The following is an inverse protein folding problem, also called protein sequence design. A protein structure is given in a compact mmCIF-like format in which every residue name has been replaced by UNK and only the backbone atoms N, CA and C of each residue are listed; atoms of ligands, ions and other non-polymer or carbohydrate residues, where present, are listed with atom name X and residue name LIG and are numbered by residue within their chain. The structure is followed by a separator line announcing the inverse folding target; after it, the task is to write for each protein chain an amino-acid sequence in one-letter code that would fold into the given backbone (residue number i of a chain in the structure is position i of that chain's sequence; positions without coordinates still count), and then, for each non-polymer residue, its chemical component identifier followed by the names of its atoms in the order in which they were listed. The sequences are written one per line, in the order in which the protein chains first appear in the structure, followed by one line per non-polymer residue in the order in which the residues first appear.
data_IF_653036653004
#
_entry.id   IF_653036653004
#
_cell.length_a   1.000
_cell.length_b   1.000
_cell.length_c   1.000
_cell.angle_alpha   90.00
_cell.angle_beta   90.00
_cell.angle_gamma   90.00
#
_symmetry.space_group_name_H-M   'P 1'
#
loop_
_entity.id
_entity.type
_entity.pdbx_description
1 polymer ?
#
# COMPACT_ATOMS: atom_id res chain seq x y z
N UNK A 1 -0.44 5.04 -2.18
CA UNK A 1 -0.55 5.44 -1.19
C UNK A 1 0.04 5.67 -0.17
N UNK A 2 0.73 6.35 0.82
CA UNK A 2 1.99 6.17 1.97
C UNK A 2 0.99 6.36 2.85
N UNK A 3 1.82 4.96 4.08
CA UNK A 3 1.51 4.60 5.01
C UNK A 3 2.79 5.13 5.97
N UNK A 4 2.38 5.67 7.20
CA UNK A 4 3.57 6.36 7.98
C UNK A 4 2.93 5.08 9.40
N UNK A 5 3.78 4.34 9.39
CA UNK A 5 4.17 3.65 10.80
C UNK A 5 4.99 4.29 11.70
N UNK A 6 4.53 4.55 12.94
CA UNK A 6 5.18 5.42 14.42
C UNK A 6 4.80 5.15 15.57
N UNK A 7 5.87 4.41 16.11
CA UNK A 7 5.41 4.26 17.84
C UNK A 7 5.48 5.24 18.57
N UNK A 8 4.22 5.44 18.86
CA UNK A 8 4.37 7.30 20.00
C UNK A 8 4.59 6.04 21.78
N UNK A 9 5.94 6.45 22.06
CA UNK A 9 5.87 5.70 23.56
C UNK A 9 6.72 6.65 24.27
N UNK A 10 6.37 6.66 25.53
CA UNK A 10 7.48 7.65 27.16
C UNK A 10 8.74 6.35 26.83
N UNK A 11 9.59 7.25 27.42
CA UNK A 11 11.05 6.55 27.38
C UNK A 11 11.11 5.45 27.76
N UNK A 12 10.56 5.34 29.27
CA UNK A 12 10.45 3.65 30.10
C UNK A 12 9.67 2.44 29.34
N UNK A 13 9.23 3.20 28.00
CA UNK A 13 8.40 2.22 27.18
C UNK A 13 9.20 1.97 26.02
N UNK A 14 9.88 3.13 25.67
CA UNK A 14 11.25 2.85 24.48
C UNK A 14 11.38 1.54 23.93
N UNK A 15 12.10 1.31 24.85
CA UNK A 15 12.65 -0.62 24.21
C UNK A 15 12.10 -1.52 23.80
N UNK A 16 10.87 -1.51 24.22
CA UNK A 16 9.80 -2.39 23.83
C UNK A 16 8.41 -2.25 23.03
N UNK A 17 8.78 -0.63 22.79
CA UNK A 17 8.34 -0.20 21.14
C UNK A 17 8.95 -0.17 19.87
N UNK A 18 10.33 -0.31 20.53
CA UNK A 18 11.28 -0.78 19.35
C UNK A 18 10.96 -2.54 18.47
N UNK A 19 10.78 -2.92 19.99
CA UNK A 19 10.13 -4.51 19.42
C UNK A 19 9.26 -4.48 18.55
N UNK A 20 8.30 -4.11 19.28
CA UNK A 20 7.17 -3.73 18.10
C UNK A 20 7.21 -3.24 17.29
N UNK A 21 7.81 -2.01 16.60
CA UNK A 21 8.10 -1.40 15.54
C UNK A 21 8.94 -2.72 14.56
N UNK A 22 9.94 -3.05 15.19
CA UNK A 22 10.90 -4.12 13.93
C UNK A 22 10.18 -5.20 14.02
N UNK A 23 9.27 -5.52 15.03
CA UNK A 23 8.34 -7.23 14.68
C UNK A 23 7.64 -6.97 13.28
N UNK A 24 6.40 -5.29 13.17
CA UNK A 24 6.05 -4.97 12.48
C UNK A 24 7.15 -4.50 10.94
N UNK A 25 7.97 -4.08 11.38
CA UNK A 25 8.78 -4.25 9.95
C UNK A 25 8.86 -5.37 9.16
N UNK A 26 9.61 -6.29 10.36
CA UNK A 26 10.06 -7.71 9.71
C UNK A 26 8.66 -9.00 9.15
N UNK A 27 7.48 -8.34 9.36
CA UNK A 27 6.11 -9.00 9.26
C UNK A 27 5.85 -8.66 7.54
N UNK A 28 6.09 -6.90 7.90
CA UNK A 28 5.80 -6.61 5.83
C UNK A 28 7.05 -7.11 4.95
N UNK A 29 8.32 -7.02 5.56
CA UNK A 29 9.25 -7.25 4.87
C UNK A 29 9.13 -8.64 4.23
N UNK A 30 8.53 -9.87 5.23
CA UNK A 30 8.47 -11.05 4.69
C UNK A 30 7.31 -11.56 4.39
N UNK A 31 5.80 -10.36 4.29
CA UNK A 31 5.00 -10.56 3.58
C UNK A 31 4.36 -9.34 2.70
N UNK A 32 5.60 -9.02 1.59
CA UNK A 32 5.26 -8.06 1.11
C UNK A 32 3.76 -7.63 0.08
N UNK A 33 3.19 -9.25 0.36
CA UNK A 33 2.04 -8.85 -0.92
C UNK A 33 0.89 -9.34 0.28
N UNK A 34 -0.24 -8.95 -0.01
CA UNK A 34 -1.67 -9.02 0.83
C UNK A 34 -2.46 -9.26 -0.53
N UNK A 35 -3.30 -10.69 -0.74
CA UNK A 35 -4.16 -11.16 -1.77
C UNK A 35 -5.41 -11.80 -0.90
N UNK A 36 -6.20 -12.41 -1.70
CA UNK A 36 -7.46 -13.12 -1.14
C UNK A 36 -6.35 -14.91 -1.06
N UNK A 37 -5.48 -15.22 -1.42
CA UNK A 37 -4.78 -16.25 -1.07
C UNK A 37 -4.28 -16.67 0.20
N UNK A 38 -4.11 -15.43 1.05
CA UNK A 38 -2.78 -15.15 2.08
C UNK A 38 -3.54 -14.36 3.13
N UNK A 39 -4.72 -14.05 2.76
CA UNK A 39 -6.09 -13.60 3.74
C UNK A 39 -7.04 -13.48 3.88
N UNK A 40 -7.79 -14.34 4.16
CA UNK A 40 -9.32 -14.54 4.26
C UNK A 40 -9.97 -13.86 3.90
N UNK A 41 -9.89 -12.81 5.10
CA UNK A 41 -10.82 -12.03 4.89
C UNK A 41 -10.44 -10.18 3.52
N UNK A 42 -10.06 -10.85 3.05
CA UNK A 42 -9.53 -9.32 2.19
C UNK A 42 -10.42 -8.95 1.08
N UNK A 43 -10.56 -7.63 0.71
CA UNK A 43 -11.68 -7.14 0.36
C UNK A 43 -11.93 -7.39 -0.98
N UNK A 44 -12.79 -7.72 -1.87
CA UNK A 44 -13.44 -8.43 -2.55
C UNK A 44 -12.97 -7.59 -4.01
N UNK A 45 -13.34 -6.45 -4.12
CA UNK A 45 -13.35 -5.20 -4.91
C UNK A 45 -11.71 -4.91 -5.57
N UNK A 46 -10.39 -5.86 -4.47
CA UNK A 46 -9.12 -5.52 -4.62
C UNK A 46 -8.73 -6.88 -4.45
N UNK A 47 -7.82 -7.03 -5.72
CA UNK A 47 -7.26 -8.41 -6.43
C UNK A 47 -5.32 -8.34 -5.52
N UNK A 48 -5.43 -7.38 -5.51
CA UNK A 48 -3.57 -7.56 -4.90
C UNK A 48 -3.66 -6.22 -3.88
N UNK A 49 -2.91 -5.97 -2.60
CA UNK A 49 -2.31 -4.95 -2.18
C UNK A 49 -0.23 -5.45 -2.25
N UNK A 50 0.55 -4.61 -2.48
CA UNK A 50 1.83 -4.41 -2.39
C UNK A 50 2.48 -3.01 -1.52
N UNK A 51 3.39 -3.96 -0.18
CA UNK A 51 3.82 -2.66 0.51
C UNK A 51 5.27 -2.79 0.11
N UNK A 52 5.68 -1.69 -0.24
CA UNK A 52 7.53 -0.98 -0.58
C UNK A 52 7.88 -0.35 0.64
N UNK A 53 8.80 -0.36 1.59
CA UNK A 53 9.30 0.26 2.32
C UNK A 53 10.26 1.37 1.81
N UNK A 54 9.98 2.74 2.25
CA UNK A 54 10.33 4.18 1.69
C UNK A 54 11.22 4.21 2.35
N UNK A 55 12.91 4.32 2.15
CA UNK A 55 13.71 4.78 3.30
C UNK A 55 13.57 6.52 2.73
N UNK A 56 13.56 7.16 3.45
CA UNK A 56 13.78 8.03 3.61
C UNK A 56 15.04 8.67 4.74
N UNK A 57 15.69 9.15 4.56
CA UNK A 57 16.64 9.71 5.40
C UNK A 57 16.34 10.77 6.38
N UNK A 58 17.15 10.51 7.55
CA UNK A 58 16.80 11.21 8.79
C UNK A 58 16.55 12.23 9.29
N UNK A 59 17.20 13.10 7.97
CA UNK A 59 16.96 14.71 7.73
C UNK A 59 15.09 14.64 7.74
N UNK A 60 15.12 14.17 6.40
CA UNK A 60 13.77 14.48 5.26
C UNK A 60 12.75 14.06 7.13
N UNK A 61 12.82 12.57 7.31
CA UNK A 61 12.00 12.22 8.46
C UNK A 61 11.92 13.39 9.64
N UNK A 62 12.95 13.92 10.37
CA UNK A 62 12.87 14.80 11.35
C UNK A 62 12.49 15.83 10.71
N UNK A 63 12.21 16.60 9.79
CA UNK A 63 11.44 17.87 8.90
C UNK A 63 9.97 17.50 8.55
N UNK A 64 9.64 16.25 8.95
CA UNK A 64 8.33 15.69 8.49
C UNK A 64 7.86 15.86 10.22
N UNK A 65 8.54 15.15 10.76
CA UNK A 65 7.67 15.12 12.45
C UNK A 65 7.66 16.57 12.67
N UNK A 66 8.78 17.40 12.99
CA UNK A 66 8.77 18.67 12.84
C UNK A 66 7.57 19.57 12.22
N UNK A 67 7.41 19.56 11.29
CA UNK A 67 6.28 20.14 10.62
C UNK A 67 4.88 19.95 11.32
N UNK A 68 4.66 18.49 11.79
CA UNK A 68 3.32 18.74 12.72
C UNK A 68 3.49 18.97 14.30
N UNK A 69 4.94 19.34 14.64
CA UNK A 69 5.04 20.03 15.90
C UNK A 69 5.34 18.90 16.99
N UNK A 70 5.55 17.77 16.48
CA UNK A 70 5.95 17.09 17.60
C UNK A 70 7.33 16.45 17.21
N UNK A 71 8.39 15.90 18.54
CA UNK A 71 9.55 15.26 18.30
C UNK A 71 9.62 14.34 17.68
N UNK A 72 10.91 13.62 16.98
CA UNK A 72 10.74 12.87 16.08
C UNK A 72 10.54 11.74 16.97
N UNK A 73 9.78 10.72 16.34
CA UNK A 73 9.54 9.01 16.75
C UNK A 73 10.06 8.23 15.46
N UNK A 74 10.23 7.28 16.21
CA UNK A 74 10.67 6.23 15.26
C UNK A 74 9.65 5.17 14.73
N UNK A 75 10.10 5.46 13.36
CA UNK A 75 9.05 5.77 12.62
C UNK A 75 9.33 5.29 11.03
N UNK A 76 8.48 4.29 10.08
CA UNK A 76 8.76 4.40 8.88
C UNK A 76 7.81 4.08 7.82
N UNK A 77 7.95 4.52 6.57
CA UNK A 77 7.24 4.94 5.57
C UNK A 77 6.52 3.81 4.54
N UNK A 78 5.82 3.04 4.26
CA UNK A 78 5.56 2.37 3.34
C UNK A 78 4.43 2.99 2.16
N UNK A 79 5.13 2.53 0.76
CA UNK A 79 4.58 2.48 -0.17
C UNK A 79 3.37 1.19 -0.60
N UNK A 80 2.08 1.97 -0.50
CA UNK A 80 0.93 0.88 -0.84
C UNK A 80 1.03 1.58 -2.31
N UNK A 81 0.71 -0.08 -2.99
CA UNK A 81 0.23 -0.24 -4.75
C UNK A 81 -0.48 -1.38 -4.68
N UNK A 82 -1.80 -0.76 -5.11
CA UNK A 82 -3.06 -1.63 -5.50
C UNK A 82 -3.47 -1.73 -6.44
N UNK A 83 -3.48 -3.14 -6.75
CA UNK A 83 -4.29 -4.11 -7.82
C UNK A 83 -6.02 -3.73 -8.02
N UNK A 84 -7.11 -3.31 -8.26
CA UNK A 84 -8.24 -3.60 -8.33
C UNK A 84 -8.94 -4.21 -9.33
N UNK A 85 -10.55 -4.31 -8.79
CA UNK A 85 -10.97 -5.03 -10.11
C UNK A 85 -12.08 -4.05 -10.59
N UNK A 86 -11.44 -3.95 -11.92
CA UNK A 86 -12.57 -2.78 -12.80
C UNK A 86 -13.74 -3.99 -13.60
N UNK A 87 -14.88 -3.54 -13.17
CA UNK A 87 -15.99 -4.37 -13.40
C UNK A 87 -16.30 -3.04 -14.68
N UNK A 88 -16.08 -3.11 -15.65
CA UNK A 88 -16.52 -2.22 -16.90
C UNK A 88 -16.01 -1.11 -17.60
N UNK A 89 -15.36 -1.97 -18.49
CA UNK A 89 -14.83 -1.18 -19.60
C UNK A 89 -13.46 -2.53 -20.53
N UNK A 90 -14.55 -3.60 -20.83
CA UNK A 90 -13.87 -4.17 -22.05
C UNK A 90 -15.00 -3.39 -23.13
N UNK A 91 -14.35 -2.69 -23.74
CA UNK A 91 -15.31 -2.19 -25.22
C UNK A 91 -15.34 -3.24 -25.95
N UNK A 92 -16.88 -3.83 -25.88
CA UNK A 92 -17.47 -4.88 -26.51
C UNK A 92 -17.19 -4.56 -28.00
N UNK A 93 -15.80 -5.33 -28.51
CA UNK A 93 -15.53 -4.73 -29.98
C UNK A 93 -16.78 -5.42 -30.81
N UNK A 94 -18.08 -5.10 -30.82
CA UNK A 94 -18.90 -5.84 -31.65
C UNK A 94 -17.94 -5.76 -33.52
N UNK A 95 -17.89 -6.43 -34.10
CA UNK A 95 -17.67 -6.27 -35.77
C UNK A 95 -19.06 -5.75 -36.22
N UNK A 96 -18.87 -4.67 -36.60
CA UNK A 96 -20.25 -4.31 -37.59
C UNK A 96 -19.72 -5.20 -38.50
N UNK A 97 -20.31 -6.16 -38.79
CA UNK A 97 -20.79 -6.57 -40.46
C UNK A 97 -21.28 -5.92 -41.14
N UNK A 98 -20.71 -4.43 -42.04
CA UNK A 98 -21.18 -3.92 -43.13
C UNK A 98 -21.84 -4.80 -44.00
N UNK A 99 -22.91 -4.93 -44.48
CA UNK A 99 -23.59 -5.60 -45.27
C UNK A 99 -23.60 -5.15 -46.48
N UNK A 100 -22.60 -5.64 -47.49
CA UNK A 100 -22.68 -4.70 -48.85
C UNK A 100 -23.46 -4.63 -49.78
N UNK A 101 -23.38 -4.35 -50.32
CA UNK A 101 -24.92 -3.56 -51.19
C UNK A 101 -24.89 -4.57 -52.30
N UNK A 102 -26.37 -4.89 -52.40
CA UNK A 102 -27.13 -5.90 -53.64
C UNK A 102 -26.84 -5.49 -54.80
N UNK A 103 -25.87 -6.00 -55.17
CA UNK A 103 -25.62 -5.51 -56.95
C UNK A 103 -26.47 -6.78 -58.00
N UNK A 104 -27.39 -5.45 -58.49
CA UNK A 104 -28.44 -6.04 -58.97
C UNK A 104 -28.05 -6.92 -60.25
#
# INVERSE_FOLDING_TARGET
IYLLLSMLFNEKQYPEGLKWLSGAIGFFQSHPVFNHENMSDFPASIRKVTCEIVNLNIQDMSHFWGALGAKYQPSIIYKLRMLSIQEGDIPEVLPQIQQAPETS
#
